data_IF_865486097642
#
_entry.id   IF_865486097642
#
_cell.length_a   1.000
_cell.length_b   1.000
_cell.length_c   1.000
_cell.angle_alpha   90.00
_cell.angle_beta   90.00
_cell.angle_gamma   90.00
#
_symmetry.space_group_name_H-M   'P 1'
#
loop_
_entity.id
_entity.type
_entity.pdbx_description
1 polymer ?
#
# COMPACT_ATOMS: atom_id res chain seq x y z
N UNK A 1 -1.97 4.58 38.14
CA UNK A 1 -1.45 2.84 37.61
C UNK A 1 -2.27 1.54 37.05
N UNK A 2 -3.56 2.10 37.49
CA UNK A 2 -4.55 0.92 36.66
C UNK A 2 -5.11 1.62 35.51
N UNK A 3 -4.99 2.36 35.05
CA UNK A 3 -5.52 2.69 33.95
C UNK A 3 -5.15 2.93 32.62
N UNK A 4 -3.37 2.93 32.73
CA UNK A 4 -2.48 2.90 31.71
C UNK A 4 -2.31 1.07 31.40
N UNK A 5 -2.50 0.65 32.36
CA UNK A 5 -2.39 -1.20 32.33
C UNK A 5 -3.22 -1.73 31.27
N UNK A 6 -4.56 -1.18 31.54
CA UNK A 6 -5.70 -1.78 30.34
C UNK A 6 -5.21 -1.04 28.79
N UNK A 7 -5.11 0.14 28.21
CA UNK A 7 -4.57 0.74 27.48
C UNK A 7 -3.19 0.44 26.64
N UNK A 8 -2.17 0.18 27.37
CA UNK A 8 -1.22 0.22 27.18
C UNK A 8 -0.36 -1.18 27.86
N UNK A 9 0.49 -2.23 26.84
CA UNK A 9 1.46 -3.70 27.32
C UNK A 9 2.03 -3.32 26.53
N UNK A 10 3.65 -4.17 27.02
CA UNK A 10 4.54 -4.28 26.20
C UNK A 10 4.37 -4.73 25.29
N UNK A 11 5.06 -4.74 24.24
CA UNK A 11 4.86 -5.00 22.87
C UNK A 11 3.84 -4.54 22.08
N UNK A 12 3.05 -3.49 22.58
CA UNK A 12 2.21 -2.79 21.83
C UNK A 12 2.58 -1.73 20.45
N UNK A 13 2.41 -1.40 19.99
CA UNK A 13 2.84 -0.42 18.40
C UNK A 13 1.72 0.67 18.89
N UNK A 14 2.32 1.71 19.38
CA UNK A 14 1.81 2.81 19.64
C UNK A 14 2.12 3.96 18.88
N UNK A 15 1.28 5.13 18.77
CA UNK A 15 1.41 6.47 18.25
C UNK A 15 0.78 7.38 19.23
N UNK A 16 1.11 8.59 19.40
CA UNK A 16 0.73 9.66 19.85
C UNK A 16 0.43 10.48 19.16
N UNK A 17 0.01 11.50 19.93
CA UNK A 17 -0.68 12.71 18.45
C UNK A 17 0.30 13.71 18.73
N UNK A 18 1.35 13.42 19.48
CA UNK A 18 2.28 14.76 19.33
C UNK A 18 2.87 13.97 18.05
N UNK A 19 2.88 12.65 17.65
CA UNK A 19 3.51 11.92 16.69
C UNK A 19 4.36 11.31 16.71
N UNK A 20 5.18 11.14 17.88
CA UNK A 20 6.37 9.98 18.32
C UNK A 20 5.11 8.65 17.89
N UNK A 21 6.14 7.35 17.58
CA UNK A 21 5.56 6.26 17.21
C UNK A 21 6.74 5.20 17.63
N UNK A 22 6.30 4.40 18.42
CA UNK A 22 6.96 3.05 18.48
C UNK A 22 6.58 1.71 18.97
N UNK A 23 7.28 0.90 19.19
CA UNK A 23 6.93 -0.75 19.71
C UNK A 23 7.68 -0.24 21.56
N UNK A 24 6.81 -0.44 22.37
CA UNK A 24 6.45 -0.64 23.65
C UNK A 24 7.50 -1.57 24.34
N UNK A 25 8.31 -1.13 24.83
CA UNK A 25 9.47 -1.89 25.48
C UNK A 25 9.78 -2.18 26.63
N UNK A 26 9.60 -1.02 27.65
CA UNK A 26 9.19 -0.49 28.76
C UNK A 26 8.41 0.23 29.54
N UNK A 27 7.49 -0.41 30.66
CA UNK A 27 6.74 0.25 31.24
C UNK A 27 7.34 0.11 32.68
N UNK A 28 7.49 1.91 32.85
CA UNK A 28 7.58 1.84 34.67
C UNK A 28 6.82 2.55 35.51
N UNK A 29 7.04 3.19 36.03
CA UNK A 29 6.48 3.69 37.11
C UNK A 29 6.12 5.76 36.78
N UNK A 30 7.27 5.92 36.19
CA UNK A 30 7.08 7.20 35.31
C UNK A 30 7.51 7.54 34.07
N UNK A 31 8.15 6.55 33.22
CA UNK A 31 8.41 6.55 31.91
C UNK A 31 7.53 5.49 31.01
N UNK A 32 7.17 5.58 30.03
CA UNK A 32 7.07 4.13 28.95
C UNK A 32 8.13 4.60 28.16
N UNK A 33 8.64 3.34 27.46
CA UNK A 33 10.08 3.27 26.76
C UNK A 33 9.31 2.99 25.31
N UNK A 34 9.59 3.97 24.23
CA UNK A 34 9.10 2.56 22.52
C UNK A 34 10.68 2.94 21.80
N UNK A 35 10.66 2.01 20.72
CA UNK A 35 11.53 2.06 19.73
C UNK A 35 10.61 2.11 18.60
N UNK A 36 11.06 3.10 17.80
CA UNK A 36 10.44 3.24 16.17
C UNK A 36 10.95 1.87 15.57
N UNK A 37 9.91 1.59 14.43
CA UNK A 37 10.50 0.68 13.57
C UNK A 37 11.85 1.04 12.88
N UNK A 38 12.46 0.30 12.67
CA UNK A 38 13.68 0.31 11.64
C UNK A 38 14.66 1.24 12.95
N UNK A 39 14.44 1.75 14.07
CA UNK A 39 15.78 2.92 14.69
C UNK A 39 16.07 1.85 15.65
N UNK A 40 17.33 2.42 16.01
CA UNK A 40 18.01 1.48 17.25
C UNK A 40 18.38 2.30 18.58
N UNK A 41 17.56 3.82 18.08
CA UNK A 41 17.24 4.91 19.17
C UNK A 41 16.13 4.24 19.93
N UNK A 42 15.82 4.48 21.21
CA UNK A 42 14.67 4.76 22.22
C UNK A 42 14.10 5.98 22.20
N UNK A 43 12.89 6.33 22.62
CA UNK A 43 12.06 7.24 22.66
C UNK A 43 11.82 6.81 24.34
N UNK A 44 11.86 7.98 25.44
CA UNK A 44 11.27 7.81 26.31
C UNK A 44 10.41 8.62 26.90
N UNK A 45 8.88 8.55 27.05
CA UNK A 45 8.13 9.58 27.42
C UNK A 45 7.12 9.12 29.01
N UNK A 46 7.53 10.61 29.22
CA UNK A 46 6.62 10.84 31.00
C UNK A 46 5.21 9.75 30.82
N UNK A 47 5.26 8.79 31.84
CA UNK A 47 3.50 8.50 31.85
C UNK A 47 3.01 9.58 31.89
N UNK A 48 3.00 10.88 32.41
CA UNK A 48 2.09 11.92 32.54
C UNK A 48 1.73 12.74 31.52
N UNK A 49 2.80 12.72 30.28
CA UNK A 49 2.13 13.27 29.07
C UNK A 49 1.41 11.87 28.10
N UNK A 50 1.56 10.61 28.13
CA UNK A 50 1.06 9.70 28.00
C UNK A 50 -0.42 9.48 28.44
N UNK A 51 -0.80 10.08 30.06
CA UNK A 51 -2.17 10.14 30.44
C UNK A 51 -2.63 11.46 29.90
N UNK A 52 -2.52 12.35 29.40
CA UNK A 52 -2.79 13.18 28.60
C UNK A 52 -2.74 13.31 27.14
N UNK A 53 -2.45 12.34 26.10
CA UNK A 53 -2.09 12.24 25.11
C UNK A 53 -3.20 11.57 24.29
N UNK A 54 -3.79 11.87 23.07
CA UNK A 54 -4.36 10.95 22.22
C UNK A 54 -3.36 9.67 21.82
N UNK A 55 -3.79 8.61 22.20
CA UNK A 55 -3.15 7.63 21.89
C UNK A 55 -3.82 6.65 20.96
N UNK A 56 -2.95 6.48 20.02
CA UNK A 56 -3.72 4.88 18.95
C UNK A 56 -2.57 3.84 19.06
N UNK A 57 -3.20 2.83 19.53
CA UNK A 57 -2.65 1.86 19.92
C UNK A 57 -3.22 0.56 18.47
N UNK A 58 -2.33 0.30 17.58
CA UNK A 58 -1.84 -0.87 16.59
C UNK A 58 -2.39 -1.72 17.01
N UNK A 59 -2.27 -2.23 18.27
CA UNK A 59 -2.51 -3.62 18.75
C UNK A 59 -3.52 -4.18 19.68
N UNK A 60 -4.36 -2.94 19.60
CA UNK A 60 -5.63 -3.41 20.57
C UNK A 60 -6.89 -3.04 19.48
N UNK A 61 -7.94 -3.43 19.19
CA UNK A 61 -8.47 -4.55 20.41
C UNK A 61 -7.57 -6.22 19.74
N UNK A 62 -6.89 -6.56 18.76
CA UNK A 62 -6.25 -7.14 18.47
C UNK A 62 -5.50 -6.49 17.19
N UNK A 63 -4.11 -7.90 16.98
CA UNK A 63 -2.96 -7.16 16.80
C UNK A 63 -3.21 -7.05 14.74
N UNK A 64 -4.26 -7.28 14.23
CA UNK A 64 -3.99 -7.45 12.93
C UNK A 64 -3.95 -6.46 12.17
N UNK A 65 -3.65 -5.93 11.62
CA UNK A 65 -3.12 -4.69 10.61
C UNK A 65 -3.85 -5.02 9.21
N UNK A 66 -4.22 -4.21 8.43
CA UNK A 66 -4.35 -4.21 7.16
C UNK A 66 -3.38 -3.70 6.28
N UNK A 67 -2.59 -3.86 5.61
CA UNK A 67 -1.47 -3.21 4.74
C UNK A 67 -1.78 -3.36 3.35
N UNK A 68 -1.87 -1.85 2.98
CA UNK A 68 -2.60 -1.85 1.63
C UNK A 68 -1.53 -1.45 1.22
N UNK A 69 -1.78 -1.83 -0.19
CA UNK A 69 -0.97 -1.89 -1.54
C UNK A 69 -1.61 -1.39 -2.90
N UNK A 70 -1.07 -0.18 -3.75
CA UNK A 70 -1.63 0.30 -4.21
C UNK A 70 -1.76 -0.29 -5.99
N UNK A 71 -2.08 -0.61 -6.58
CA UNK A 71 -1.85 -1.40 -8.29
C UNK A 71 -2.76 -0.99 -9.33
N UNK A 72 -2.14 -0.45 -10.57
CA UNK A 72 -2.48 -0.39 -11.69
C UNK A 72 -2.49 -1.65 -12.47
N UNK A 73 -3.37 -1.79 -13.54
CA UNK A 73 -3.22 -2.84 -14.59
C UNK A 73 -4.22 -2.31 -15.63
N UNK A 74 -3.89 -2.79 -17.10
CA UNK A 74 -3.50 -2.24 -18.21
C UNK A 74 -5.36 -2.77 -18.64
N UNK A 75 -6.53 -1.48 -19.21
CA UNK A 75 -7.61 -1.47 -19.69
C UNK A 75 -7.83 -2.83 -20.16
N UNK A 76 -7.13 -3.68 -20.83
CA UNK A 76 -7.13 -4.95 -21.71
C UNK A 76 -6.90 -5.92 -21.05
N UNK A 77 -6.73 -5.57 -18.97
CA UNK A 77 -6.68 -6.91 -18.77
C UNK A 77 -8.26 -7.60 -18.24
N UNK A 78 -7.67 -8.90 -18.03
CA UNK A 78 -8.90 -9.73 -17.35
C UNK A 78 -8.67 -9.83 -15.71
N UNK A 79 -10.08 -8.96 -15.42
CA UNK A 79 -9.82 -8.64 -14.10
C UNK A 79 -10.20 -9.62 -13.45
N UNK A 80 -10.98 -10.62 -13.87
CA UNK A 80 -10.87 -12.25 -13.00
C UNK A 80 -9.64 -12.52 -12.88
N UNK A 81 -8.74 -12.51 -13.81
CA UNK A 81 -7.54 -13.34 -13.91
C UNK A 81 -6.26 -12.51 -12.66
N UNK A 82 -6.79 -11.05 -13.21
CA UNK A 82 -5.96 -10.38 -12.15
C UNK A 82 -6.35 -10.33 -10.64
N UNK A 83 -7.40 -10.37 -9.96
CA UNK A 83 -8.09 -10.83 -8.70
C UNK A 83 -7.36 -12.03 -8.61
N UNK A 84 -7.92 -12.79 -9.36
CA UNK A 84 -7.34 -14.10 -8.94
C UNK A 84 -6.05 -14.40 -8.60
N UNK A 85 -5.10 -13.56 -9.56
CA UNK A 85 -3.54 -14.24 -9.80
C UNK A 85 -2.84 -13.56 -8.61
N UNK A 86 -3.58 -12.56 -8.05
CA UNK A 86 -3.19 -11.34 -7.42
C UNK A 86 -3.55 -11.85 -5.56
N UNK A 87 -4.50 -12.58 -5.65
CA UNK A 87 -5.07 -13.15 -4.45
C UNK A 87 -3.90 -14.52 -4.11
N UNK A 88 -3.51 -15.08 -4.97
CA UNK A 88 -3.20 -16.46 -4.92
C UNK A 88 -1.27 -15.76 -4.36
N UNK A 89 -0.72 -14.91 -5.16
CA UNK A 89 0.92 -14.31 -5.02
C UNK A 89 0.42 -13.74 -3.49
N UNK A 90 -0.28 -13.17 -2.87
CA UNK A 90 -0.20 -12.34 -1.71
C UNK A 90 -0.71 -13.26 -0.63
N UNK A 91 -1.63 -14.67 -0.94
CA UNK A 91 -1.69 -15.76 -0.08
C UNK A 91 -0.15 -16.32 0.16
N UNK A 92 0.13 -17.00 -0.60
CA UNK A 92 1.88 -17.22 -0.80
C UNK A 92 2.82 -15.91 0.02
N UNK A 93 2.94 -14.80 -0.19
CA UNK A 93 3.80 -14.24 0.54
C UNK A 93 3.29 -13.83 2.43
N UNK A 94 2.85 -13.75 2.19
CA UNK A 94 1.71 -13.76 4.07
C UNK A 94 2.27 -14.92 4.40
N UNK A 95 2.05 -15.87 3.80
CA UNK A 95 2.27 -17.67 4.34
C UNK A 95 3.69 -17.52 4.68
N UNK A 96 4.68 -17.22 4.26
CA UNK A 96 5.97 -16.95 3.84
C UNK A 96 6.94 -15.74 4.81
N UNK A 97 6.20 -14.84 4.71
CA UNK A 97 7.29 -13.93 5.36
C UNK A 97 5.93 -13.39 6.57
N UNK A 98 5.07 -13.07 6.66
CA UNK A 98 4.42 -13.53 7.62
C UNK A 98 3.78 -14.56 8.70
N UNK A 99 4.59 -15.75 8.47
CA UNK A 99 3.75 -16.94 8.85
C UNK A 99 2.14 -17.10 9.18
N UNK A 100 1.74 -16.47 8.21
CA UNK A 100 0.27 -16.29 8.31
C UNK A 100 -0.74 -17.22 6.73
N UNK A 101 -0.25 -18.59 7.04
CA UNK A 101 -1.19 -19.13 6.21
C UNK A 101 -2.34 -19.17 5.90
N UNK A 102 -3.30 -18.79 7.02
CA UNK A 102 -4.67 -18.59 6.88
C UNK A 102 -5.13 -16.95 6.46
N UNK A 103 -4.05 -16.36 6.23
CA UNK A 103 -4.48 -15.09 5.46
C UNK A 103 -5.23 -14.79 5.08
N UNK A 104 -6.21 -13.86 4.45
CA UNK A 104 -7.18 -13.50 3.96
C UNK A 104 -7.44 -12.32 2.69
N UNK A 105 -6.24 -12.70 1.85
CA UNK A 105 -5.89 -10.72 1.29
C UNK A 105 -7.31 -10.88 0.18
N UNK A 106 -7.59 -9.50 -0.27
CA UNK A 106 -8.29 -9.18 -0.96
C UNK A 106 -7.81 -8.17 -1.84
N UNK A 107 -8.71 -8.24 -2.94
CA UNK A 107 -8.76 -7.12 -4.09
C UNK A 107 -9.70 -6.55 -4.08
N UNK A 108 -9.43 -5.11 -4.58
CA UNK A 108 -10.59 -3.83 -4.28
C UNK A 108 -10.25 -2.76 -5.45
N UNK A 109 -10.67 -3.03 -6.91
CA UNK A 109 -10.71 -2.63 -7.80
C UNK A 109 -11.69 -0.69 -7.60
N UNK A 110 -10.83 0.35 -7.44
CA UNK A 110 -11.12 1.29 -7.09
C UNK A 110 -11.06 2.80 -7.78
N UNK A 111 -10.69 2.93 -9.39
CA UNK A 111 -10.86 4.03 -9.78
C UNK A 111 -10.66 3.24 -11.46
N UNK A 112 -10.91 3.94 -12.15
CA UNK A 112 -10.50 4.45 -13.59
C UNK A 112 -9.73 5.26 -13.78
N UNK A 113 -7.77 5.05 -14.11
CA UNK A 113 -7.06 6.18 -14.11
C UNK A 113 -6.78 6.41 -15.49
N UNK A 114 -6.03 7.04 -15.65
CA UNK A 114 -5.68 7.76 -16.76
C UNK A 114 -4.88 6.80 -17.79
N UNK A 115 -4.23 5.53 -17.41
CA UNK A 115 -3.48 4.55 -18.28
C UNK A 115 -3.81 3.01 -17.69
N UNK A 116 -4.86 2.59 -16.36
CA UNK A 116 -4.87 2.46 -15.99
C UNK A 116 -5.99 1.37 -15.08
N UNK A 117 -6.49 0.75 -14.96
CA UNK A 117 -7.82 0.00 -13.82
C UNK A 117 -6.97 0.07 -12.59
N UNK A 118 -7.28 0.78 -11.66
CA UNK A 118 -6.60 0.98 -10.39
C UNK A 118 -6.94 -0.01 -9.60
N UNK A 119 -6.62 -0.72 -8.17
CA UNK A 119 -7.07 -1.24 -7.08
C UNK A 119 -6.01 -0.96 -6.07
N UNK A 120 -6.65 -1.40 -4.80
CA UNK A 120 -6.26 -1.76 -3.89
C UNK A 120 -5.82 -3.36 -3.20
N UNK A 121 -4.62 -3.88 -3.02
CA UNK A 121 -4.45 -5.09 -2.61
C UNK A 121 -4.48 -5.07 -1.09
N UNK A 122 -5.40 -5.68 -0.36
CA UNK A 122 -5.28 -5.79 1.07
C UNK A 122 -4.70 -6.81 1.62
N UNK A 123 -3.64 -6.89 2.04
CA UNK A 123 -2.61 -7.71 2.64
C UNK A 123 -3.09 -7.84 4.19
N UNK A 124 -3.89 -8.52 5.38
CA UNK A 124 -4.20 -8.74 6.66
C UNK A 124 -2.86 -9.14 7.39
N UNK A 125 -2.15 -8.64 8.46
CA UNK A 125 -0.69 -8.98 8.99
C UNK A 125 -1.03 -8.89 10.61
N UNK A 126 -0.50 -9.69 11.40
CA UNK A 126 -0.93 -9.68 12.64
C UNK A 126 0.73 -8.85 12.91
N UNK A 127 1.27 -8.31 12.35
CA UNK A 127 2.84 -7.48 12.82
C UNK A 127 2.84 -6.50 12.33
N UNK A 128 2.47 -5.59 13.03
CA UNK A 128 2.90 -4.01 12.48
C UNK A 128 4.02 -3.56 11.79
N UNK A 129 5.31 -4.30 12.56
CA UNK A 129 6.43 -4.21 12.06
C UNK A 129 7.11 -5.16 10.95
N UNK A 130 6.71 -5.45 10.68
CA UNK A 130 6.58 -6.30 9.33
C UNK A 130 6.07 -5.67 7.99
N UNK A 131 5.04 -4.26 8.18
CA UNK A 131 4.18 -4.22 7.26
C UNK A 131 5.33 -3.59 6.11
N UNK A 132 6.83 -2.75 6.14
CA UNK A 132 7.66 -2.40 5.29
C UNK A 132 8.26 -3.67 3.87
N UNK A 133 8.38 -5.01 4.86
CA UNK A 133 8.90 -6.24 4.58
C UNK A 133 7.96 -6.64 3.22
N UNK A 134 6.53 -7.25 3.92
CA UNK A 134 5.84 -8.17 3.32
C UNK A 134 4.73 -6.88 2.06
N UNK A 135 5.52 -5.58 2.43
CA UNK A 135 4.70 -5.14 1.23
C UNK A 135 5.76 -4.94 -0.04
N UNK A 136 7.29 -4.97 0.66
CA UNK A 136 8.44 -4.89 -0.74
C UNK A 136 8.12 -6.44 -0.89
N UNK A 137 8.50 -7.66 -0.39
CA UNK A 137 8.35 -9.00 -1.01
C UNK A 137 7.10 -9.69 -1.87
N UNK A 138 5.89 -8.87 -1.58
CA UNK A 138 4.84 -8.25 -1.79
C UNK A 138 4.77 -7.98 -3.48
N UNK A 139 5.30 -7.05 -3.66
CA UNK A 139 5.70 -5.97 -5.03
C UNK A 139 6.50 -6.89 -5.88
N UNK A 140 7.72 -7.38 -4.96
CA UNK A 140 8.36 -8.21 -5.75
C UNK A 140 7.68 -9.41 -6.43
N UNK A 141 7.18 -10.02 -5.71
CA UNK A 141 6.47 -11.55 -6.20
C UNK A 141 5.09 -11.46 -7.00
N UNK A 142 4.38 -10.11 -7.04
CA UNK A 142 3.45 -9.83 -8.08
C UNK A 142 4.13 -9.23 -9.26
N UNK A 143 5.17 -8.56 -9.42
CA UNK A 143 5.99 -8.14 -10.50
C UNK A 143 6.36 -9.23 -11.26
N UNK A 144 6.80 -10.52 -10.86
CA UNK A 144 7.27 -11.00 -11.22
C UNK A 144 6.22 -12.24 -11.91
N UNK A 145 5.25 -12.51 -11.17
CA UNK A 145 4.04 -13.27 -11.34
C UNK A 145 2.96 -12.69 -12.26
N UNK A 146 2.59 -11.42 -12.42
CA UNK A 146 2.40 -10.57 -13.61
C UNK A 146 3.32 -11.17 -14.88
N UNK A 147 4.79 -11.08 -15.38
CA UNK A 147 5.07 -11.22 -16.44
C UNK A 147 5.10 -12.66 -16.78
N UNK A 148 4.93 -13.38 -15.72
CA UNK A 148 4.77 -14.86 -15.91
C UNK A 148 3.33 -15.32 -16.83
N UNK A 149 2.15 -14.45 -16.28
CA UNK A 149 0.75 -14.61 -16.38
C UNK A 149 0.40 -13.77 -17.53
N UNK A 150 1.11 -12.68 -18.29
CA UNK A 150 1.10 -12.09 -19.43
C UNK A 150 0.03 -10.51 -19.12
N UNK A 151 -0.01 -10.46 -17.66
CA UNK A 151 -0.36 -9.29 -16.91
C UNK A 151 0.62 -7.68 -17.03
N UNK A 152 -0.48 -6.87 -17.59
CA UNK A 152 0.36 -5.80 -18.28
C UNK A 152 0.14 -4.60 -16.91
N UNK A 153 1.50 -3.96 -16.59
CA UNK A 153 1.56 -3.30 -15.45
C UNK A 153 1.74 -1.83 -16.53
N UNK A 154 0.85 -1.00 -16.75
CA UNK A 154 1.04 -0.15 -17.98
C UNK A 154 1.75 1.40 -17.66
N UNK A 155 2.68 1.61 -18.45
CA UNK A 155 3.02 3.26 -18.27
C UNK A 155 2.18 3.69 -19.01
N UNK A 156 2.55 5.33 -18.22
CA UNK A 156 1.30 6.63 -18.66
C UNK A 156 1.86 6.57 -20.89
N UNK A 157 0.35 6.53 -21.02
CA UNK A 157 0.28 6.64 -22.09
C UNK A 157 -0.35 8.12 -23.04
N UNK A 158 0.27 8.75 -23.82
CA UNK A 158 -0.20 9.89 -23.95
C UNK A 158 -0.04 9.61 -25.88
N UNK A 159 -1.50 9.88 -26.12
CA UNK A 159 -1.94 9.77 -27.52
C UNK A 159 -1.38 10.86 -28.38
N UNK A 160 -1.39 10.72 -28.72
CA UNK A 160 -0.66 12.08 -30.18
C UNK A 160 -1.36 12.19 -31.14
N UNK A 161 -2.41 12.58 -31.35
CA UNK A 161 -3.71 12.87 -32.46
C UNK A 161 -2.56 13.62 -33.58
N UNK A 162 -1.36 13.01 -34.52
CA UNK A 162 -1.37 14.09 -36.03
C UNK A 162 -2.47 14.49 -36.71
N UNK A 163 -2.91 15.71 -36.05
CA UNK A 163 -3.74 16.19 -37.59
C UNK A 163 -3.33 16.04 -38.75
N UNK A 164 -3.58 15.25 -40.03
CA UNK A 164 -2.68 15.98 -41.28
C UNK A 164 -3.57 16.74 -41.74
N UNK A 165 -2.78 17.91 -42.19
CA UNK A 165 -3.39 19.00 -43.05
C UNK A 165 -3.51 17.90 -44.19
N UNK A 166 -5.04 18.26 -44.74
CA UNK A 166 -4.95 17.53 -46.41
C UNK A 166 -4.52 19.10 -47.13
N UNK A 167 -3.89 18.79 -47.71
CA UNK A 167 -2.98 20.04 -48.74
C UNK A 167 -4.24 20.19 -49.65
N UNK A 168 -4.30 21.95 -49.36
CA UNK A 168 -5.41 22.59 -50.10
C UNK A 168 -5.48 21.78 -51.78
N UNK A 169 -6.58 21.76 -52.60
CA UNK A 169 -6.93 21.44 -53.60
C UNK A 169 -6.46 22.40 -54.41
N UNK A 170 -5.55 22.00 -55.40
CA UNK A 170 -4.75 23.49 -56.24
C UNK A 170 -5.87 23.67 -57.11
N UNK A 171 -6.02 25.23 -56.87
CA UNK A 171 -6.61 25.61 -57.90
C UNK A 171 -6.64 25.83 -59.51
N UNK A 172 -7.09 24.97 -60.29
CA UNK A 172 -6.96 25.16 -61.75
C UNK A 172 -6.69 26.58 -62.24
N UNK A 173 -5.85 27.45 -62.27
CA UNK A 173 -5.68 28.07 -63.63
C UNK A 173 -6.47 28.18 -64.46
N UNK A 174 -7.35 28.51 -65.17
CA UNK A 174 -7.70 28.16 -66.66
C UNK A 174 -7.76 30.04 -67.29
N UNK A 175 -6.34 29.63 -67.87
CA UNK A 175 -5.86 30.77 -69.08
C UNK A 175 -7.26 30.80 -69.87
N UNK A 176 -7.75 31.86 -69.85
CA UNK A 176 -8.78 32.04 -71.18
C UNK A 176 -7.68 32.99 -71.89
N UNK A 177 -7.61 31.95 -73.52
CA UNK A 177 -6.82 33.11 -74.49
C UNK A 177 -7.86 33.50 -75.00
N UNK A 178 -7.77 34.33 -75.65
CA UNK A 178 -8.52 35.23 -77.06
C UNK A 178 -8.75 36.74 -77.15
#
# INVERSE_FOLDING_TARGET
HLILSKQLRLGDYIQLGTGEEGRVTDITWRFTTIIPVGASNTIVIPNKTIAGANITNFSLPTRSINISVPVGVSYDSDLAQVERVTVETAKEVLARVDNNPYADPAVRFTNFGDSSIDFNVVLPSSRFDHQGVIKHEFIKALTERYRTEGIDIPYPIRSIIQEQENPAPEEHAQEHRS
#
